data_IF_122917084530
#
_entry.id   IF_122917084530
#
_cell.length_a   1.000
_cell.length_b   1.000
_cell.length_c   1.000
_cell.angle_alpha   90.00
_cell.angle_beta   90.00
_cell.angle_gamma   90.00
#
_symmetry.space_group_name_H-M   'P 1'
#
loop_
_entity.id
_entity.type
_entity.pdbx_description
1 polymer ?
#
# COMPACT_ATOMS: atom_id res chain seq x y z
N UNK A 1 43.29 31.26 -8.01
CA UNK A 1 42.03 31.54 -7.05
C UNK A 1 41.02 31.71 -8.23
N UNK A 2 40.16 30.48 -8.89
CA UNK A 2 39.07 30.77 -9.57
C UNK A 2 37.76 29.95 -8.83
N UNK A 3 36.78 30.33 -8.90
CA UNK A 3 35.71 29.85 -8.32
C UNK A 3 34.98 29.69 -9.48
N UNK A 4 34.32 28.88 -9.93
CA UNK A 4 32.96 28.83 -11.13
C UNK A 4 32.37 27.83 -10.13
N UNK A 5 30.60 28.80 -10.10
CA UNK A 5 29.65 28.54 -9.34
C UNK A 5 28.98 28.17 -10.71
N UNK A 6 28.07 26.78 -9.73
CA UNK A 6 26.59 26.08 -10.36
C UNK A 6 26.85 24.99 -11.26
N UNK A 7 27.09 23.91 -10.98
CA UNK A 7 26.39 22.60 -11.63
C UNK A 7 25.08 22.12 -10.82
N UNK A 8 24.31 22.50 -10.50
CA UNK A 8 22.89 22.08 -10.03
C UNK A 8 22.59 20.78 -10.37
N UNK A 9 23.46 20.02 -9.87
CA UNK A 9 23.25 17.94 -10.70
C UNK A 9 21.87 18.20 -10.43
N UNK A 10 21.53 18.17 -12.05
CA UNK A 10 19.56 17.89 -11.79
C UNK A 10 19.56 16.45 -11.67
N UNK A 11 18.91 16.34 -10.23
CA UNK A 11 18.66 15.00 -10.00
C UNK A 11 17.71 14.70 -10.94
N UNK A 12 18.43 13.24 -11.44
CA UNK A 12 17.19 12.40 -12.58
C UNK A 12 15.84 11.97 -11.51
N UNK A 13 14.52 13.23 -12.24
CA UNK A 13 13.65 13.25 -11.43
C UNK A 13 12.85 11.76 -10.89
N UNK A 14 12.85 11.69 -9.56
CA UNK A 14 12.46 10.55 -8.80
C UNK A 14 12.18 9.21 -9.57
N UNK A 15 12.71 8.13 -9.36
CA UNK A 15 12.30 6.89 -10.53
C UNK A 15 11.19 6.88 -10.86
N UNK A 16 9.77 6.57 -9.40
CA UNK A 16 8.31 7.18 -9.70
C UNK A 16 7.93 8.12 -10.69
N UNK A 17 8.58 9.65 -10.88
CA UNK A 17 7.83 9.86 -11.99
C UNK A 17 7.93 9.77 -13.18
N UNK A 18 8.51 8.72 -13.44
CA UNK A 18 8.15 8.12 -15.09
C UNK A 18 7.35 7.44 -15.40
N UNK A 19 7.17 6.71 -14.39
CA UNK A 19 5.58 5.57 -14.31
C UNK A 19 5.13 5.93 -15.49
N UNK A 20 4.78 5.39 -16.39
CA UNK A 20 3.98 5.31 -17.68
C UNK A 20 2.53 5.60 -17.27
N UNK A 21 2.15 4.80 -15.85
CA UNK A 21 0.78 4.25 -15.58
C UNK A 21 0.38 5.12 -14.78
N UNK A 22 1.28 6.10 -13.79
CA UNK A 22 0.89 7.11 -13.28
C UNK A 22 0.40 8.27 -13.61
N UNK A 23 1.56 8.62 -14.51
CA UNK A 23 1.81 10.20 -15.92
C UNK A 23 0.22 9.69 -16.38
N UNK A 24 0.14 8.45 -16.70
CA UNK A 24 -1.35 8.05 -17.77
C UNK A 24 -2.53 8.87 -17.09
N UNK A 25 -2.69 8.23 -15.39
CA UNK A 25 -3.82 8.70 -14.83
C UNK A 25 -3.97 9.80 -14.42
N UNK A 26 -2.73 10.46 -14.02
CA UNK A 26 -2.77 11.87 -13.60
C UNK A 26 -3.36 12.90 -15.07
N UNK A 27 -2.86 12.32 -15.62
CA UNK A 27 -3.19 13.00 -17.16
C UNK A 27 -4.46 13.25 -17.65
N UNK A 28 -4.84 11.95 -17.27
CA UNK A 28 -6.59 11.84 -17.64
C UNK A 28 -7.46 12.36 -16.62
N UNK A 29 -7.57 12.56 -15.45
CA UNK A 29 -7.65 12.93 -14.79
C UNK A 29 -7.87 14.65 -14.57
N UNK A 30 -6.53 15.32 -15.38
CA UNK A 30 -6.79 16.92 -15.60
C UNK A 30 -7.17 17.31 -16.79
N UNK A 31 -7.54 16.09 -17.79
CA UNK A 31 -8.65 16.52 -18.95
C UNK A 31 -10.24 16.31 -18.87
N UNK A 32 -10.05 15.98 -17.74
CA UNK A 32 -11.71 15.83 -17.10
C UNK A 32 -11.94 16.94 -16.19
N UNK A 33 -10.95 17.68 -16.06
CA UNK A 33 -11.23 18.81 -15.36
C UNK A 33 -11.22 19.90 -16.23
N UNK A 34 -12.41 20.88 -16.41
CA UNK A 34 -12.85 21.52 -17.55
C UNK A 34 -11.69 22.89 -18.04
N UNK A 35 -10.95 23.37 -16.72
CA UNK A 35 -10.12 24.43 -16.78
C UNK A 35 -8.74 24.37 -17.75
N UNK A 36 -8.48 23.39 -18.03
CA UNK A 36 -7.07 22.25 -19.05
C UNK A 36 -7.37 22.35 -20.45
N UNK A 37 -9.00 21.68 -20.74
CA UNK A 37 -9.62 21.26 -22.04
C UNK A 37 -8.88 22.36 -23.18
N UNK A 38 -8.63 23.56 -23.02
CA UNK A 38 -8.36 24.39 -24.49
C UNK A 38 -6.87 24.77 -24.61
N UNK A 39 -6.13 24.03 -23.97
CA UNK A 39 -4.71 24.33 -24.80
C UNK A 39 -3.85 22.64 -25.40
N UNK A 40 -4.07 23.22 -26.83
CA UNK A 40 -3.00 22.79 -27.26
C UNK A 40 -2.57 20.86 -27.46
N UNK A 41 -3.83 20.10 -28.20
CA UNK A 41 -3.04 19.12 -28.32
C UNK A 41 -2.19 19.03 -29.04
N UNK A 42 -1.18 18.62 -28.54
CA UNK A 42 0.12 17.88 -28.75
C UNK A 42 1.79 18.89 -28.67
N UNK A 43 1.88 19.58 -27.62
CA UNK A 43 2.68 20.13 -26.85
C UNK A 43 2.73 19.77 -25.56
N UNK A 44 3.74 18.97 -24.79
CA UNK A 44 3.74 19.10 -23.48
C UNK A 44 4.08 20.14 -22.59
N UNK A 45 3.00 21.01 -22.12
CA UNK A 45 2.59 22.30 -21.34
C UNK A 45 3.64 21.67 -20.36
N UNK A 46 4.86 22.83 -20.07
CA UNK A 46 5.25 22.68 -19.09
C UNK A 46 5.12 22.90 -17.72
N UNK A 47 4.35 23.68 -17.47
CA UNK A 47 3.35 23.62 -16.33
C UNK A 47 2.58 22.21 -15.91
N UNK A 48 1.80 21.93 -17.02
CA UNK A 48 0.98 21.08 -16.97
C UNK A 48 1.80 19.58 -16.36
N UNK A 49 3.15 19.65 -16.93
CA UNK A 49 3.80 18.27 -16.45
C UNK A 49 4.63 18.54 -15.51
N UNK A 50 4.97 19.39 -14.40
CA UNK A 50 5.30 19.83 -13.10
C UNK A 50 3.99 19.79 -12.10
N UNK A 51 2.68 20.23 -12.44
CA UNK A 51 1.52 19.62 -11.73
C UNK A 51 1.71 18.38 -11.66
N UNK A 52 1.75 17.64 -13.00
CA UNK A 52 2.00 16.13 -12.52
C UNK A 52 2.43 15.80 -12.19
N UNK A 53 3.73 15.97 -11.85
CA UNK A 53 4.76 15.44 -11.47
C UNK A 53 4.37 15.89 -9.55
N UNK A 54 4.42 16.78 -9.15
CA UNK A 54 3.62 16.85 -7.44
C UNK A 54 2.40 16.47 -7.14
N UNK A 55 1.65 15.45 -8.13
CA UNK A 55 0.23 14.89 -7.96
C UNK A 55 0.91 13.47 -7.49
N UNK A 56 1.93 13.22 -8.54
CA UNK A 56 2.65 11.63 -8.52
C UNK A 56 3.42 11.94 -7.19
N UNK A 57 4.20 12.39 -6.31
CA UNK A 57 4.86 12.91 -4.90
C UNK A 57 3.63 12.45 -4.42
N UNK A 58 2.90 13.75 -4.29
CA UNK A 58 1.52 13.48 -3.79
C UNK A 58 1.14 12.18 -2.99
N UNK A 59 0.94 11.33 -4.33
CA UNK A 59 0.49 10.22 -4.08
C UNK A 59 1.05 9.05 -3.81
N UNK A 60 2.63 9.05 -3.99
CA UNK A 60 3.33 8.45 -3.46
C UNK A 60 3.69 8.69 -1.98
N UNK A 61 3.95 9.63 -1.59
CA UNK A 61 3.78 9.90 0.04
C UNK A 61 3.05 9.54 0.78
N UNK A 62 1.96 9.75 0.19
CA UNK A 62 0.63 9.12 0.87
C UNK A 62 0.43 7.49 0.61
N UNK A 63 1.12 6.81 -0.29
CA UNK A 63 0.91 5.72 -0.23
C UNK A 63 2.09 4.98 0.79
N UNK A 64 3.01 5.69 0.72
CA UNK A 64 3.91 5.68 1.64
C UNK A 64 3.73 5.18 3.23
N UNK A 65 3.26 6.65 3.61
CA UNK A 65 2.82 6.76 4.69
C UNK A 65 1.34 5.47 5.46
N UNK A 66 0.75 5.53 4.38
CA UNK A 66 -0.18 4.40 4.41
C UNK A 66 0.80 3.15 4.68
N UNK A 67 1.61 2.32 3.91
CA UNK A 67 2.51 1.42 4.15
C UNK A 67 3.00 1.11 5.57
N UNK A 68 3.60 2.71 5.83
CA UNK A 68 4.24 2.53 7.61
C UNK A 68 3.19 2.36 8.40
N UNK A 69 2.03 2.63 8.20
CA UNK A 69 0.83 2.70 8.93
C UNK A 69 0.27 1.12 9.31
N UNK A 70 0.08 0.65 7.85
CA UNK A 70 -0.03 -0.59 8.01
C UNK A 70 1.05 -2.00 8.84
N UNK A 71 2.42 -1.53 8.82
CA UNK A 71 3.45 -2.50 9.46
C UNK A 71 3.35 -1.96 10.97
N UNK A 72 3.13 -0.57 11.17
CA UNK A 72 3.15 -0.43 12.77
C UNK A 72 2.07 -0.76 13.34
N UNK A 73 0.50 -0.69 12.93
CA UNK A 73 -0.50 -1.78 12.85
C UNK A 73 -0.32 -3.22 13.20
N UNK A 74 0.82 -3.83 12.39
CA UNK A 74 0.58 -5.36 12.24
C UNK A 74 1.73 -5.42 13.41
N UNK A 75 2.88 -4.95 13.66
CA UNK A 75 3.85 -4.87 14.40
C UNK A 75 2.84 -4.99 16.18
N UNK A 76 2.03 -3.80 16.16
CA UNK A 76 1.05 -3.97 17.24
C UNK A 76 0.19 -5.29 17.42
N UNK A 77 -0.85 -5.63 16.81
CA UNK A 77 -1.17 -6.69 16.29
C UNK A 77 0.08 -8.21 17.32
N UNK A 78 1.58 -8.55 16.54
CA UNK A 78 2.09 -9.73 16.98
C UNK A 78 2.43 -9.20 18.23
N UNK A 79 2.97 -7.96 19.20
CA UNK A 79 3.12 -7.37 20.65
C UNK A 79 1.83 -8.12 21.39
N UNK A 80 0.38 -8.12 20.98
CA UNK A 80 -0.63 -8.02 21.74
C UNK A 80 -1.17 -9.77 21.45
N UNK A 81 -0.61 -10.48 20.74
CA UNK A 81 -0.73 -11.83 20.29
C UNK A 81 0.38 -12.63 21.64
N UNK A 82 1.55 -11.77 21.54
CA UNK A 82 2.91 -12.10 22.36
C UNK A 82 2.65 -12.12 23.73
N UNK A 83 1.75 -10.99 24.40
CA UNK A 83 1.29 -11.21 25.70
C UNK A 83 -0.08 -11.58 25.93
N UNK A 84 -1.13 -11.89 24.84
CA UNK A 84 -1.98 -12.92 25.27
C UNK A 84 -1.56 -14.64 25.57
N UNK A 85 -0.39 -14.93 24.59
CA UNK A 85 -0.05 -16.10 24.79
C UNK A 85 0.62 -16.10 26.36
N UNK A 86 1.76 -15.34 26.38
CA UNK A 86 2.74 -15.80 27.67
C UNK A 86 2.01 -15.08 28.98
N UNK A 87 0.98 -14.15 28.88
CA UNK A 87 0.26 -13.36 29.85
C UNK A 87 0.31 -14.18 30.79
N UNK A 88 0.96 -13.45 32.02
CA UNK A 88 0.69 -14.45 33.64
C UNK A 88 -0.41 -14.01 34.56
N UNK A 89 -1.21 -13.05 33.98
CA UNK A 89 -2.73 -12.25 34.69
C UNK A 89 -3.24 -11.78 33.90
N UNK A 90 -4.82 -12.15 34.34
CA UNK A 90 -5.92 -12.01 33.54
C UNK A 90 -6.01 -10.71 33.05
N UNK A 91 -5.65 -9.35 34.09
CA UNK A 91 -5.85 -8.29 33.54
C UNK A 91 -4.79 -7.69 32.06
N UNK A 92 -3.70 -8.77 32.41
CA UNK A 92 -2.78 -7.89 31.33
C UNK A 92 -3.52 -8.65 29.94
N UNK A 93 -3.65 -10.11 30.05
CA UNK A 93 -4.53 -10.52 28.73
C UNK A 93 -5.70 -9.68 28.28
N UNK A 94 -6.63 -9.20 29.14
CA UNK A 94 -7.47 -8.18 28.49
C UNK A 94 -7.10 -7.24 27.98
N UNK A 95 -6.34 -6.34 28.69
CA UNK A 95 -6.00 -4.96 28.01
C UNK A 95 -5.31 -5.28 26.61
N UNK A 96 -4.58 -6.66 26.76
CA UNK A 96 -3.95 -7.12 24.93
C UNK A 96 -5.00 -7.42 24.38
N UNK A 97 -5.92 -8.14 24.46
CA UNK A 97 -6.91 -8.25 23.72
C UNK A 97 -7.42 -7.04 23.25
N UNK A 98 -7.93 -5.92 23.91
CA UNK A 98 -8.30 -4.52 23.14
C UNK A 98 -7.55 -4.25 22.46
N UNK A 99 -5.99 -3.93 22.69
CA UNK A 99 -4.50 -3.66 22.03
C UNK A 99 -4.87 -4.49 20.74
N UNK A 100 -5.33 -5.65 20.70
CA UNK A 100 -5.20 -6.78 19.49
C UNK A 100 -5.99 -5.98 18.56
N UNK A 101 -7.42 -5.83 19.18
CA UNK A 101 -8.63 -5.53 18.10
C UNK A 101 -8.21 -4.43 17.67
N UNK A 102 -7.74 -3.38 18.52
CA UNK A 102 -7.42 -1.89 18.04
C UNK A 102 -6.90 -1.93 16.53
N UNK A 103 -5.40 -2.64 16.73
CA UNK A 103 -4.29 -2.94 16.22
C UNK A 103 -4.76 -3.96 14.49
N UNK A 104 -5.52 -4.68 14.92
CA UNK A 104 -6.39 -5.67 13.83
C UNK A 104 -7.36 -4.67 13.02
N UNK A 105 -7.90 -3.35 13.51
CA UNK A 105 -8.83 -2.65 12.82
C UNK A 105 -7.52 -1.37 12.24
N UNK A 106 -6.95 -0.83 12.72
CA UNK A 106 -5.52 -0.65 11.86
C UNK A 106 -4.92 -1.22 10.56
N UNK A 107 -4.84 -2.49 10.54
CA UNK A 107 -4.22 -3.47 9.97
C UNK A 107 -5.63 -3.25 8.54
N UNK A 108 -7.04 -3.33 8.72
CA UNK A 108 -8.10 -3.71 8.46
C UNK A 108 -8.40 -2.49 7.52
N UNK A 109 -7.91 -1.30 8.27
CA UNK A 109 -8.18 0.32 7.90
C UNK A 109 -7.37 0.57 6.68
N UNK A 110 -6.23 0.55 7.09
CA UNK A 110 -4.89 1.05 5.79
C UNK A 110 -4.96 0.07 5.02
N UNK A 111 -4.62 -1.00 5.16
CA UNK A 111 -4.42 -2.04 3.52
C UNK A 111 -6.20 -2.21 2.94
N UNK A 112 -6.82 -1.57 3.34
CA UNK A 112 -8.05 -1.26 2.49
C UNK A 112 -8.11 0.41 1.86
N UNK A 113 -7.32 1.51 2.65
CA UNK A 113 -6.85 2.76 1.79
C UNK A 113 -5.63 2.47 1.05
N UNK A 114 -5.15 2.01 1.32
CA UNK A 114 -3.61 1.59 0.75
C UNK A 114 -4.37 0.83 -1.35
N UNK A 115 -4.92 -0.09 -0.79
CA UNK A 115 -5.88 -1.14 -1.87
C UNK A 115 -6.82 0.11 -2.58
N UNK A 116 -7.30 0.91 -2.30
CA UNK A 116 -8.44 1.59 -2.93
C UNK A 116 -7.60 2.56 -3.52
N UNK A 117 -6.37 3.18 -3.19
CA UNK A 117 -5.45 4.14 -3.75
C UNK A 117 -5.02 3.67 -5.38
N UNK A 118 -4.57 2.58 -4.29
CA UNK A 118 -3.81 1.49 -6.04
C UNK A 118 -4.73 0.55 -6.71
N UNK A 119 -5.61 0.73 -6.83
CA UNK A 119 -7.05 0.53 -7.45
C UNK A 119 -7.18 1.46 -8.47
N UNK A 120 -7.52 2.48 -7.97
CA UNK A 120 -7.99 3.43 -9.13
C UNK A 120 -6.45 3.60 -9.44
N UNK A 121 -5.88 4.07 -9.66
CA UNK A 121 -4.45 4.08 -10.52
C UNK A 121 -4.12 2.52 -11.37
N UNK A 122 -4.16 1.53 -10.92
CA UNK A 122 -3.74 0.18 -11.52
C UNK A 122 -5.00 -0.59 -11.91
N UNK A 123 -5.92 -0.24 -13.10
CA UNK A 123 -7.05 -0.36 -13.33
C UNK A 123 -6.83 -1.76 -14.27
N UNK A 124 -5.85 -1.81 -15.03
CA UNK A 124 -5.43 -3.24 -15.49
C UNK A 124 -5.35 -4.39 -14.83
N UNK A 125 -4.80 -4.45 -13.01
CA UNK A 125 -4.24 -5.78 -12.50
C UNK A 125 -6.04 -5.92 -12.04
N UNK A 126 -6.07 -7.26 -12.14
CA UNK A 126 -6.95 -8.17 -11.30
C UNK A 126 -7.31 -7.89 -9.48
N UNK A 127 -8.69 -7.36 -9.15
CA UNK A 127 -8.92 -7.20 -7.77
C UNK A 127 -9.25 -8.12 -6.90
N UNK A 128 -10.15 -9.06 -7.68
CA UNK A 128 -10.93 -10.17 -6.55
C UNK A 128 -11.24 -11.18 -6.74
N UNK A 129 -10.58 -11.90 -7.96
CA UNK A 129 -11.52 -12.63 -8.59
C UNK A 129 -11.21 -13.88 -7.46
N UNK A 130 -12.45 -14.93 -7.54
CA UNK A 130 -12.49 -16.27 -6.41
C UNK A 130 -11.50 -16.56 -5.86
N UNK A 131 -11.09 -15.63 -4.91
CA UNK A 131 -9.96 -15.66 -3.86
C UNK A 131 -10.69 -16.55 -2.51
N UNK A 132 -10.19 -17.41 -2.47
CA UNK A 132 -10.36 -18.51 -1.64
C UNK A 132 -9.64 -17.80 -0.26
N UNK A 133 -10.29 -17.43 0.84
CA UNK A 133 -9.64 -17.26 2.15
C UNK A 133 -9.43 -18.64 2.59
N UNK A 134 -8.35 -18.82 3.47
CA UNK A 134 -8.27 -19.99 4.04
C UNK A 134 -8.80 -19.59 5.36
N UNK A 135 -9.67 -20.48 5.92
CA UNK A 135 -10.30 -20.54 6.86
C UNK A 135 -9.43 -21.40 8.36
N UNK A 136 -9.81 -20.17 9.26
CA UNK A 136 -9.18 -20.63 10.68
C UNK A 136 -9.62 -21.75 11.51
N UNK A 137 -8.56 -22.62 11.32
CA UNK A 137 -9.01 -23.74 11.72
C UNK A 137 -9.28 -23.95 13.09
N UNK A 138 -8.91 -23.64 13.85
CA UNK A 138 -9.14 -23.63 15.13
C UNK A 138 -9.02 -21.82 16.28
N UNK A 139 -9.94 -22.07 17.32
CA UNK A 139 -9.64 -20.76 18.18
C UNK A 139 -8.25 -20.33 18.95
N UNK A 140 -7.59 -21.46 19.04
CA UNK A 140 -6.18 -21.38 19.38
C UNK A 140 -4.87 -21.06 18.56
N UNK A 141 -5.77 -21.47 17.58
CA UNK A 141 -4.57 -21.30 16.30
C UNK A 141 -4.77 -20.08 15.59
N UNK A 142 -6.07 -19.55 16.00
CA UNK A 142 -5.94 -17.82 15.61
C UNK A 142 -5.18 -16.35 15.83
N UNK A 143 -4.38 -16.99 16.88
CA UNK A 143 -3.64 -16.02 17.17
C UNK A 143 -2.07 -15.90 16.35
N UNK A 144 -1.57 -17.45 16.18
CA UNK A 144 -0.26 -17.69 15.65
C UNK A 144 0.06 -17.88 14.07
N UNK A 145 -0.83 -18.37 13.73
CA UNK A 145 -1.17 -18.93 12.29
C UNK A 145 -1.96 -17.55 11.04
N UNK A 146 -2.94 -16.75 11.73
CA UNK A 146 -3.90 -16.15 10.66
C UNK A 146 -2.80 -15.11 10.94
N UNK A 147 -2.11 -14.53 11.88
CA UNK A 147 -1.20 -13.39 12.27
C UNK A 147 0.19 -13.18 11.27
N UNK A 148 0.58 -14.63 11.43
CA UNK A 148 1.68 -14.80 9.94
C UNK A 148 1.24 -14.96 8.98
N UNK A 149 -0.10 -15.37 8.66
CA UNK A 149 -0.39 -15.19 7.72
C UNK A 149 -1.12 -13.61 6.94
N UNK A 150 -1.15 -12.50 7.76
CA UNK A 150 -1.56 -11.38 7.71
C UNK A 150 -0.31 -11.26 7.42
N UNK A 151 1.11 -10.82 8.21
CA UNK A 151 2.56 -10.44 8.15
C UNK A 151 2.73 -11.07 6.78
N UNK A 152 2.35 -11.83 6.02
CA UNK A 152 3.35 -12.71 5.28
C UNK A 152 2.62 -11.85 4.05
N UNK A 153 1.22 -11.62 3.64
CA UNK A 153 0.05 -10.75 2.53
C UNK A 153 1.07 -9.42 2.87
N UNK A 154 1.35 -8.65 3.67
CA UNK A 154 1.30 -7.42 3.85
C UNK A 154 2.89 -7.19 3.43
N UNK A 155 3.91 -8.38 3.56
CA UNK A 155 5.04 -8.16 3.10
C UNK A 155 5.22 -8.55 1.76
N UNK A 156 4.45 -9.61 1.28
CA UNK A 156 4.43 -9.39 -0.16
C UNK A 156 3.96 -8.28 -0.73
N UNK A 157 2.73 -7.87 -0.31
CA UNK A 157 2.35 -6.42 -1.18
C UNK A 157 3.09 -5.82 -0.86
N UNK A 158 3.81 -4.83 -0.19
CA UNK A 158 5.08 -3.45 0.65
C UNK A 158 6.11 -4.22 -0.52
N UNK A 159 6.38 -5.50 -0.86
CA UNK A 159 7.69 -5.72 -2.03
C UNK A 159 7.20 -5.11 -2.93
N UNK A 160 6.35 -5.68 -3.54
CA UNK A 160 5.83 -5.48 -4.70
C UNK A 160 5.21 -4.27 -5.23
N UNK A 161 4.46 -3.20 -4.47
CA UNK A 161 4.35 -1.56 -4.46
C UNK A 161 5.76 -1.34 -4.06
N UNK A 162 6.84 -1.56 -3.65
CA UNK A 162 7.92 -0.88 -3.56
C UNK A 162 8.72 -0.94 -5.21
N UNK A 163 8.80 -2.35 -5.63
CA UNK A 163 9.52 -2.60 -6.85
C UNK A 163 9.03 -2.26 -7.80
N UNK A 164 7.59 -1.96 -7.92
CA UNK A 164 6.40 -1.55 -8.98
C UNK A 164 6.30 0.19 -9.25
N UNK A 165 6.24 0.82 -8.01
CA UNK A 165 6.16 2.22 -7.85
C UNK A 165 7.49 3.36 -7.61
N UNK A 166 8.65 2.67 -6.40
CA UNK A 166 9.07 3.03 -6.32
C UNK A 166 10.43 2.55 -6.86
N UNK A 167 11.14 1.47 -7.45
CA UNK A 167 11.80 1.11 -8.11
C UNK A 167 12.01 0.70 -10.17
N UNK A 168 12.72 1.68 -10.54
CA UNK A 168 12.68 1.87 -12.14
C UNK A 168 13.47 0.83 -12.98
N UNK A 169 14.55 -0.22 -12.23
CA UNK A 169 15.63 -0.51 -12.44
C UNK A 169 15.15 -2.35 -13.04
N UNK A 170 14.08 -2.58 -12.45
CA UNK A 170 13.77 -4.18 -13.10
C UNK A 170 11.93 -4.00 -14.02
N UNK A 171 12.43 -4.01 -15.15
CA UNK A 171 11.25 -4.34 -16.04
C UNK A 171 10.48 -5.40 -15.27
N UNK A 172 9.44 -4.55 -14.65
CA UNK A 172 8.40 -5.73 -14.21
C UNK A 172 7.51 -5.70 -15.40
N UNK A 173 7.67 -6.70 -16.07
CA UNK A 173 6.27 -6.43 -17.24
C UNK A 173 4.93 -6.44 -16.36
N UNK A 174 3.98 -5.98 -17.48
CA UNK A 174 2.34 -6.03 -16.24
C UNK A 174 2.17 -7.48 -16.08
N UNK A 175 2.56 -8.66 -17.07
CA UNK A 175 1.95 -9.98 -16.92
C UNK A 175 2.65 -10.55 -15.29
N UNK A 176 3.83 -9.78 -14.59
CA UNK A 176 4.03 -10.14 -13.21
C UNK A 176 2.99 -9.78 -12.31
N UNK A 177 2.22 -8.43 -12.94
CA UNK A 177 0.75 -8.54 -11.59
C UNK A 177 -0.03 -8.78 -12.50
N UNK A 178 -0.38 -9.17 -13.35
CA UNK A 178 -1.71 -10.50 -13.17
C UNK A 178 -2.18 -11.87 -12.49
N UNK A 179 -0.76 -11.80 -11.74
CA UNK A 179 -1.04 -13.29 -10.82
C UNK A 179 -1.71 -12.66 -9.63
N UNK A 180 -1.44 -13.33 -8.46
CA UNK A 180 -1.15 -12.79 -6.83
C UNK A 180 -0.58 -11.54 -6.55
N UNK A 181 -1.24 -10.15 -6.85
CA UNK A 181 -0.48 -8.89 -7.08
C UNK A 181 -0.67 -7.84 -5.89
N UNK A 182 -0.08 -6.92 -5.54
CA UNK A 182 0.00 -5.97 -4.31
C UNK A 182 -1.52 -5.75 -3.89
N UNK A 183 -2.65 -5.78 -5.24
CA UNK A 183 -4.05 -5.61 -4.54
C UNK A 183 -4.57 -6.44 -3.83
N UNK A 184 -4.30 -8.09 -4.23
CA UNK A 184 -4.82 -9.19 -4.14
C UNK A 184 -3.80 -9.25 -2.37
N UNK A 185 -2.64 -9.22 -2.37
CA UNK A 185 -1.91 -9.50 -0.83
C UNK A 185 -2.50 -8.54 0.11
N UNK A 186 -2.95 -7.30 -0.29
CA UNK A 186 -3.99 -5.94 0.58
C UNK A 186 -5.34 -6.66 0.78
N UNK A 187 -5.68 -7.15 -0.27
CA UNK A 187 -7.47 -7.32 0.30
C UNK A 187 -7.45 -8.82 1.06
N UNK A 188 -6.10 -9.76 1.42
CA UNK A 188 -5.95 -10.89 2.32
C UNK A 188 -5.63 -10.73 2.96
N UNK A 189 -4.81 -9.59 3.32
CA UNK A 189 -4.42 -8.99 4.81
C UNK A 189 -5.97 -8.35 5.02
N UNK A 190 -6.32 -7.38 4.80
CA UNK A 190 -7.56 -6.53 5.58
C UNK A 190 -8.90 -7.85 5.71
N UNK A 191 -8.86 -8.58 4.88
CA UNK A 191 -10.23 -9.64 4.95
C UNK A 191 -9.73 -10.81 6.21
N UNK A 192 -8.89 -10.81 6.59
CA UNK A 192 -8.17 -11.79 7.11
C UNK A 192 -8.22 -10.95 8.62
N UNK A 193 -7.92 -9.94 8.91
CA UNK A 193 -7.98 -8.79 9.82
C UNK A 193 -9.18 -8.60 10.43
N UNK A 194 -10.27 -8.25 9.54
CA UNK A 194 -11.37 -8.55 9.69
C UNK A 194 -11.82 -9.31 10.23
N UNK A 195 -11.97 -10.39 9.88
CA UNK A 195 -12.23 -11.90 10.43
C UNK A 195 -11.63 -11.96 11.73
N UNK A 196 -10.33 -12.14 11.82
CA UNK A 196 -10.59 -12.42 13.14
C UNK A 196 -10.57 -11.48 14.50
N UNK A 197 -11.14 -10.16 13.98
CA UNK A 197 -11.45 -9.47 14.83
C UNK A 197 -12.99 -9.32 15.16
N UNK A 198 -13.97 -10.03 14.34
CA UNK A 198 -15.24 -10.57 14.45
C UNK A 198 -15.11 -12.09 15.37
N UNK A 199 -14.41 -13.07 15.76
CA UNK A 199 -14.10 -13.91 16.10
C UNK A 199 -13.18 -14.01 17.33
N UNK A 200 -12.69 -12.78 17.84
CA UNK A 200 -11.83 -12.14 18.86
C UNK A 200 -13.04 -11.20 20.07
N UNK A 201 -14.49 -11.51 19.43
CA UNK A 201 -15.68 -10.91 20.07
C UNK A 201 -16.30 -11.65 21.22
#
# INVERSE_FOLDING_TARGET
>A
MSFAPGAQEEEDPPPARQNPILRAHFRRQLVNIRSFGARGRGRRDPFLEDYIDRQIDHYLSELREKLVDLNTHFAQVEQAQETILQGSSEQAIRQARVQWRNALKGVQDEAGDAWNMLRFVLTVLKDKGDLKLVEPQEPGSLYEQETQFIGEQIGKAEKRITAYLFRVESVIQLEDLKEANMLIHLYLAREMAKKIRKLSG
#
